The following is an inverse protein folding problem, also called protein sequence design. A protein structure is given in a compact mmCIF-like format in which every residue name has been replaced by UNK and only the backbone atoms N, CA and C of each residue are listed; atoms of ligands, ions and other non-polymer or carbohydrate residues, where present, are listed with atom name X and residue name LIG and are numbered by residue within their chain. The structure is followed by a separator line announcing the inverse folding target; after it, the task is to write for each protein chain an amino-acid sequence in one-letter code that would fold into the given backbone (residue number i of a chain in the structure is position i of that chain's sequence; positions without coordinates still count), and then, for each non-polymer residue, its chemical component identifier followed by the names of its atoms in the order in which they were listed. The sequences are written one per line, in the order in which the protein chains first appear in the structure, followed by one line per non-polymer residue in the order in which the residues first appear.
data_IF_924238601009
#
_entry.id   IF_924238601009
#
_cell.length_a   1.000
_cell.length_b   1.000
_cell.length_c   1.000
_cell.angle_alpha   90.00
_cell.angle_beta   90.00
_cell.angle_gamma   90.00
#
_symmetry.space_group_name_H-M   'P 1'
#
loop_
_entity.id
_entity.type
_entity.pdbx_description
1 polymer ?
#
# COMPACT_ATOMS: atom_id res chain seq x y z
N UNK A 1 2.06 -11.19 -24.35
CA UNK A 1 2.53 -9.81 -23.70
C UNK A 1 1.33 -9.91 -22.16
N UNK A 2 1.44 -9.78 -20.99
CA UNK A 2 0.56 -9.58 -20.00
C UNK A 2 0.91 -8.44 -19.13
N UNK A 3 -0.33 -8.34 -18.58
CA UNK A 3 -0.04 -6.71 -17.56
C UNK A 3 -1.32 -6.65 -16.99
N UNK A 4 -1.41 -6.27 -15.62
CA UNK A 4 -2.79 -5.78 -14.76
C UNK A 4 -3.01 -4.39 -15.59
N UNK A 5 -2.20 -3.86 -15.39
CA UNK A 5 -3.00 -2.32 -16.53
C UNK A 5 -2.61 -2.18 -17.95
N UNK A 6 -3.45 -1.97 -18.75
CA UNK A 6 -2.75 -0.84 -20.07
C UNK A 6 -2.92 0.59 -20.27
N UNK A 7 -2.00 1.26 -19.73
CA UNK A 7 -1.78 2.35 -20.10
C UNK A 7 -1.23 3.03 -21.26
N UNK A 8 -1.66 3.97 -22.26
CA UNK A 8 -1.21 4.52 -23.69
C UNK A 8 0.02 3.92 -23.80
N UNK A 9 1.19 4.03 -22.77
CA UNK A 9 2.37 3.88 -22.62
C UNK A 9 2.95 2.34 -23.16
N UNK A 10 1.96 1.47 -22.05
CA UNK A 10 2.27 0.15 -22.46
C UNK A 10 1.53 -0.71 -23.81
N UNK A 11 0.52 0.74 -24.26
CA UNK A 11 0.07 0.10 -25.71
C UNK A 11 0.83 0.15 -26.97
N UNK A 12 1.17 1.79 -26.85
CA UNK A 12 2.17 2.10 -27.52
C UNK A 12 3.33 1.05 -28.07
N UNK A 13 3.73 0.39 -26.55
CA UNK A 13 4.94 -0.52 -26.57
C UNK A 13 4.43 -1.75 -27.18
N UNK A 14 3.60 -2.38 -26.83
CA UNK A 14 2.42 -3.23 -27.84
C UNK A 14 2.73 -3.43 -29.09
N UNK A 15 2.05 -1.94 -29.38
CA UNK A 15 2.00 -2.20 -30.93
C UNK A 15 3.33 -1.89 -31.63
N UNK A 16 4.22 -1.53 -31.22
CA UNK A 16 5.53 -1.68 -31.48
C UNK A 16 6.43 -2.77 -31.70
N UNK A 17 6.47 -3.74 -30.82
CA UNK A 17 7.30 -4.90 -31.05
C UNK A 17 6.10 -6.18 -30.77
N UNK A 18 4.74 -6.11 -31.01
CA UNK A 18 4.06 -7.23 -31.71
C UNK A 18 3.22 -6.62 -32.72
N UNK A 19 3.64 -7.96 -33.98
CA UNK A 19 3.08 -7.80 -34.88
C UNK A 19 1.88 -8.83 -35.28
N UNK A 20 0.99 -8.49 -35.51
CA UNK A 20 -0.36 -9.58 -35.40
C UNK A 20 -1.09 -9.80 -34.17
N UNK A 21 -1.01 -8.99 -33.09
CA UNK A 21 -1.26 -9.76 -31.93
C UNK A 21 -3.11 -9.75 -31.79
N UNK A 22 -3.62 -10.09 -31.03
CA UNK A 22 -4.91 -10.27 -30.52
C UNK A 22 -5.02 -9.62 -29.14
N UNK A 23 -5.84 -8.45 -29.09
CA UNK A 23 -5.66 -7.85 -27.46
C UNK A 23 -7.17 -8.98 -26.93
N UNK A 24 -6.72 -9.63 -25.66
CA UNK A 24 -7.86 -10.09 -25.10
C UNK A 24 -7.41 -9.40 -23.21
N UNK A 25 -8.91 -8.73 -23.27
CA UNK A 25 -9.33 -7.79 -21.96
C UNK A 25 -9.96 -8.87 -20.89
N UNK A 26 -9.88 -8.81 -19.80
CA UNK A 26 -10.94 -9.85 -18.72
C UNK A 26 -11.36 -8.87 -17.74
N UNK A 27 -12.38 -8.20 -17.10
CA UNK A 27 -13.00 -7.39 -16.97
C UNK A 27 -13.23 -5.95 -17.66
N UNK A 28 -13.98 -4.70 -16.68
CA UNK A 28 -14.34 -3.55 -17.67
C UNK A 28 -13.27 -2.97 -18.77
N UNK A 29 -12.93 -3.60 -19.55
CA UNK A 29 -12.17 -2.77 -20.85
C UNK A 29 -12.13 -1.06 -20.02
N UNK A 30 -11.30 -0.80 -20.31
CA UNK A 30 -10.83 1.13 -20.62
C UNK A 30 -10.95 1.83 -19.79
N UNK A 31 -11.51 1.40 -18.27
CA UNK A 31 -11.92 2.17 -16.99
C UNK A 31 -10.11 2.25 -16.29
N UNK A 32 -8.76 2.66 -16.64
CA UNK A 32 -7.86 3.06 -15.44
C UNK A 32 -8.71 3.77 -13.88
N UNK A 33 -8.44 2.70 -13.49
CA UNK A 33 -8.88 3.46 -12.33
C UNK A 33 -9.89 2.62 -11.30
N UNK A 34 -10.90 1.62 -12.09
CA UNK A 34 -11.75 0.64 -11.70
C UNK A 34 -11.54 0.04 -10.07
N UNK A 35 -12.40 0.78 -9.08
CA UNK A 35 -11.56 0.79 -7.35
C UNK A 35 -12.73 -0.69 -6.83
N UNK A 36 -12.36 -1.69 -6.53
CA UNK A 36 -13.19 -2.49 -5.82
C UNK A 36 -14.25 -2.08 -5.22
N UNK A 37 -15.38 -2.58 -5.46
CA UNK A 37 -16.47 -1.85 -4.46
C UNK A 37 -16.79 -2.42 -3.08
N UNK A 38 -15.69 -3.41 -2.81
CA UNK A 38 -15.36 -3.75 -1.56
C UNK A 38 -14.03 -3.07 -0.74
N UNK A 39 -14.06 -2.00 -1.31
CA UNK A 39 -12.32 -1.02 -1.24
C UNK A 39 -13.13 -0.07 -0.64
N UNK A 40 -13.38 0.76 0.70
CA UNK A 40 -13.69 2.19 0.95
C UNK A 40 -12.46 3.21 0.90
N UNK A 41 -12.75 4.11 -0.20
CA UNK A 41 -11.40 4.89 -0.22
C UNK A 41 -11.39 6.09 0.65
N UNK A 42 -10.58 6.96 1.05
CA UNK A 42 -10.79 7.86 1.93
C UNK A 42 -9.51 9.05 1.58
N UNK A 43 -10.31 10.18 1.16
CA UNK A 43 -9.31 11.11 0.53
C UNK A 43 -9.39 12.43 1.87
N UNK A 44 -8.01 12.62 2.42
CA UNK A 44 -7.80 13.23 3.34
C UNK A 44 -6.46 14.68 3.02
N UNK A 45 -6.81 15.94 3.04
CA UNK A 45 -6.24 17.34 2.58
C UNK A 45 -5.50 17.69 3.77
N UNK A 46 -3.82 17.44 3.44
CA UNK A 46 -2.76 17.59 4.57
C UNK A 46 -2.16 18.83 4.04
N UNK A 47 -2.27 20.02 3.25
CA UNK A 47 -2.16 21.25 2.96
C UNK A 47 -1.34 21.86 4.17
N UNK A 48 -2.25 22.41 4.92
CA UNK A 48 -1.59 22.86 6.25
C UNK A 48 -1.28 21.63 7.82
N UNK A 49 -1.30 21.02 7.87
CA UNK A 49 -0.79 19.79 8.67
C UNK A 49 0.07 18.75 7.74
N UNK A 50 1.24 18.57 8.99
CA UNK A 50 1.83 17.48 9.28
C UNK A 50 1.66 16.25 8.92
N UNK A 51 2.10 15.73 7.56
CA UNK A 51 1.33 14.15 6.90
C UNK A 51 1.63 13.19 8.04
N UNK A 52 3.06 13.42 8.64
CA UNK A 52 2.92 12.41 9.83
C UNK A 52 2.39 12.27 11.06
N UNK A 53 1.86 13.56 11.42
CA UNK A 53 0.86 13.88 12.24
C UNK A 53 -0.95 13.43 12.27
N UNK A 54 -1.10 13.22 10.89
CA UNK A 54 -2.35 12.78 10.44
C UNK A 54 -2.02 11.46 10.19
N UNK A 55 -1.19 10.67 9.64
CA UNK A 55 -0.92 9.49 9.48
C UNK A 55 -0.84 8.24 10.62
N UNK A 56 -0.33 8.76 12.21
CA UNK A 56 -0.04 8.63 13.17
C UNK A 56 -1.56 8.87 13.68
N UNK A 57 -2.39 9.84 14.13
CA UNK A 57 -3.86 10.11 14.11
C UNK A 57 -4.69 8.88 13.40
N UNK A 58 -4.32 8.83 12.51
CA UNK A 58 -5.54 8.10 11.99
C UNK A 58 -5.43 6.23 12.20
N UNK A 59 -3.74 5.35 12.48
CA UNK A 59 -3.47 4.61 12.78
C UNK A 59 -3.90 4.37 14.24
N UNK A 60 -3.79 5.70 15.18
CA UNK A 60 -4.82 5.62 16.58
C UNK A 60 -5.71 5.00 16.71
N UNK A 61 -6.29 5.91 15.47
CA UNK A 61 -8.13 5.48 15.01
C UNK A 61 -8.60 4.65 14.82
N UNK A 62 -7.35 4.12 14.49
CA UNK A 62 -8.11 2.45 13.63
C UNK A 62 -7.71 1.42 14.63
N UNK A 63 -7.00 1.46 15.74
CA UNK A 63 -6.86 0.62 16.80
C UNK A 63 -7.88 0.65 18.02
N UNK A 64 -8.01 2.16 17.98
CA UNK A 64 -9.36 2.51 18.94
C UNK A 64 -10.50 2.17 18.62
N UNK A 65 -11.06 1.86 17.70
CA UNK A 65 -12.30 1.01 16.52
C UNK A 65 -12.59 -0.02 16.66
N UNK A 66 -11.05 -0.75 16.79
CA UNK A 66 -10.83 -2.12 16.05
C UNK A 66 -11.05 -2.52 18.21
N UNK A 67 -10.19 -1.89 19.01
CA UNK A 67 -10.57 -2.18 20.43
C UNK A 67 -12.03 -2.19 20.72
N UNK A 68 -12.70 -1.46 20.41
CA UNK A 68 -14.11 -1.08 20.95
C UNK A 68 -15.32 -2.03 20.39
N UNK A 69 -14.80 -2.41 19.35
CA UNK A 69 -15.66 -3.46 18.50
C UNK A 69 -15.70 -5.15 18.66
N UNK A 70 -14.44 -5.41 19.25
CA UNK A 70 -13.84 -6.49 19.33
C UNK A 70 -12.95 -7.20 20.27
N UNK A 71 -13.31 -6.47 21.49
CA UNK A 71 -12.98 -6.77 23.07
C UNK A 71 -12.21 -7.98 23.27
N UNK A 72 -13.41 -9.10 22.32
CA UNK A 72 -13.06 -10.76 22.83
C UNK A 72 -12.47 -11.36 22.07
N UNK A 73 -11.94 -11.17 20.78
CA UNK A 73 -11.57 -11.92 19.44
C UNK A 73 -10.14 -11.30 18.92
N UNK A 74 -10.00 -9.93 19.71
CA UNK A 74 -8.48 -9.23 19.14
C UNK A 74 -7.30 -9.97 19.40
N UNK A 75 -7.48 -11.39 20.09
CA UNK A 75 -5.75 -11.65 20.87
C UNK A 75 -5.36 -11.99 19.02
N UNK A 76 -5.71 -12.46 18.06
CA UNK A 76 -5.76 -12.59 16.32
C UNK A 76 -6.05 -12.27 15.32
N UNK A 77 -6.37 -10.75 15.87
CA UNK A 77 -6.67 -9.72 14.36
C UNK A 77 -5.85 -8.16 14.64
N UNK A 78 -3.98 -8.29 14.50
CA UNK A 78 -3.89 -6.97 14.74
C UNK A 78 -4.23 -6.65 13.44
N UNK A 79 -4.85 -5.40 13.15
CA UNK A 79 -4.71 -4.76 11.70
C UNK A 79 -3.15 -4.45 11.06
N UNK A 80 -3.46 -5.05 9.84
CA UNK A 80 -2.12 -4.93 9.10
C UNK A 80 -2.10 -3.17 8.61
N UNK A 81 -1.48 -2.46 8.30
CA UNK A 81 -1.09 -0.95 7.83
C UNK A 81 -0.37 -1.03 6.90
N UNK A 82 -0.41 -0.56 5.92
CA UNK A 82 0.24 -0.80 4.86
C UNK A 82 0.27 0.77 4.21
N UNK A 83 1.58 1.45 4.50
CA UNK A 83 2.13 2.83 3.95
C UNK A 83 2.66 2.75 2.75
N UNK A 84 2.74 3.48 1.74
CA UNK A 84 3.45 3.73 0.15
C UNK A 84 3.59 5.10 0.91
N UNK A 85 4.82 5.44 0.44
CA UNK A 85 5.78 6.95 0.27
C UNK A 85 6.00 6.64 -0.95
N UNK A 86 6.28 8.04 -1.68
CA UNK A 86 6.64 8.43 -2.94
C UNK A 86 7.94 8.38 -2.97
N UNK A 87 8.71 8.45 -2.22
CA UNK A 87 10.55 7.78 -2.27
C UNK A 87 11.08 7.59 -0.90
N UNK A 88 12.45 7.02 -1.19
CA UNK A 88 13.05 6.20 -0.01
C UNK A 88 13.04 7.15 1.31
N UNK A 89 13.78 8.69 1.10
CA UNK A 89 13.98 9.41 2.12
C UNK A 89 12.47 9.17 3.05
N UNK A 90 11.07 9.64 1.99
CA UNK A 90 10.30 10.03 2.62
C UNK A 90 9.70 8.17 3.59
N UNK A 91 9.97 6.92 3.22
CA UNK A 91 10.05 5.66 3.94
C UNK A 91 10.92 6.12 5.18
N UNK A 92 11.63 6.14 5.10
CA UNK A 92 12.96 6.67 5.94
C UNK A 92 12.50 7.65 6.94
N UNK A 93 11.93 8.93 6.84
CA UNK A 93 11.65 9.85 7.66
C UNK A 93 9.75 9.08 8.57
N UNK A 94 9.40 8.21 7.06
CA UNK A 94 8.12 7.99 8.45
C UNK A 94 8.39 6.72 9.27
N UNK A 95 9.40 6.01 8.84
CA UNK A 95 9.97 4.53 9.92
C UNK A 95 10.12 5.61 11.19
N UNK A 96 11.07 6.31 10.94
CA UNK A 96 11.55 7.22 12.13
C UNK A 96 10.67 7.45 12.85
N UNK A 97 9.85 8.45 12.60
CA UNK A 97 8.60 9.07 13.29
C UNK A 97 8.18 7.90 13.70
N UNK A 98 7.59 7.10 13.36
CA UNK A 98 6.54 5.91 14.15
C UNK A 98 7.31 5.38 14.89
N UNK A 99 8.52 4.70 14.80
CA UNK A 99 8.87 4.10 15.65
C UNK A 99 9.25 5.15 16.65
N UNK A 100 9.64 6.48 16.63
CA UNK A 100 9.66 7.62 18.02
C UNK A 100 8.42 7.28 18.70
N UNK A 101 7.52 7.31 18.30
CA UNK A 101 5.92 6.91 18.93
C UNK A 101 5.77 5.22 19.77
N UNK A 102 6.63 4.33 19.63
CA UNK A 102 6.71 3.38 20.17
C UNK A 102 5.73 2.39 18.80
N UNK A 103 5.33 2.45 18.55
CA UNK A 103 4.83 1.54 16.98
C UNK A 103 5.85 0.46 15.90
N UNK A 104 5.27 -0.68 16.46
CA UNK A 104 6.07 -1.83 16.12
C UNK A 104 6.08 -1.38 14.54
N UNK A 105 7.09 -1.00 13.82
CA UNK A 105 6.72 -0.76 12.28
C UNK A 105 8.03 -1.10 11.08
N UNK A 106 8.01 -1.74 10.13
CA UNK A 106 9.04 -2.35 9.65
C UNK A 106 9.16 -1.23 7.72
N UNK A 107 10.44 -1.10 7.49
CA UNK A 107 10.29 -0.75 6.43
C UNK A 107 10.93 -1.56 5.33
N UNK A 108 10.59 -0.81 3.78
CA UNK A 108 11.06 -1.95 2.78
C UNK A 108 11.28 -1.18 1.76
N UNK A 109 12.27 -0.75 0.45
CA UNK A 109 12.58 0.23 0.15
C UNK A 109 13.90 -0.57 -1.04
N UNK A 110 14.20 0.32 -2.05
CA UNK A 110 15.20 -0.61 -3.44
C UNK A 110 16.61 -0.54 -2.55
N UNK A 111 16.66 0.06 -1.45
CA UNK A 111 18.63 0.16 -1.18
C UNK A 111 18.69 -1.25 0.03
N UNK A 112 17.70 -1.74 0.35
CA UNK A 112 17.79 -2.79 1.20
C UNK A 112 18.22 -3.93 0.52
N UNK A 113 18.70 -4.84 1.06
CA UNK A 113 19.32 -5.96 0.63
C UNK A 113 18.54 -7.01 0.18
N UNK A 114 17.94 -7.95 -0.65
CA UNK A 114 16.85 -8.82 -0.99
C UNK A 114 16.52 -9.68 0.54
N UNK A 115 17.59 -9.75 1.40
CA UNK A 115 17.11 -10.87 2.83
C UNK A 115 16.55 -9.73 3.73
N UNK A 116 17.09 -8.87 3.40
CA UNK A 116 15.99 -7.95 4.46
C UNK A 116 14.89 -7.89 4.08
N UNK A 117 14.65 -7.50 3.01
CA UNK A 117 12.88 -7.32 2.35
C UNK A 117 12.17 -8.29 2.28
N UNK A 118 12.98 -9.69 2.32
CA UNK A 118 12.39 -11.22 2.41
C UNK A 118 11.73 -11.10 4.04
N UNK A 119 12.89 -11.12 4.99
CA UNK A 119 12.57 -11.16 6.48
C UNK A 119 11.48 -9.87 6.84
N UNK A 120 11.36 -9.09 6.52
CA UNK A 120 9.96 -7.69 6.33
C UNK A 120 8.75 -8.18 6.03
N UNK A 121 8.71 -8.68 4.91
CA UNK A 121 7.49 -9.42 3.93
C UNK A 121 7.19 -10.58 4.75
N UNK A 122 8.10 -11.81 5.33
CA UNK A 122 7.87 -12.42 6.31
C UNK A 122 7.01 -12.49 7.52
N UNK A 123 7.66 -11.45 8.35
CA UNK A 123 7.26 -10.74 9.33
C UNK A 123 5.73 -10.31 9.29
N UNK A 124 5.24 -10.03 8.30
CA UNK A 124 4.23 -8.83 7.80
C UNK A 124 3.39 -10.06 7.54
N UNK A 125 3.18 -11.17 7.26
CA UNK A 125 2.38 -12.08 6.62
C UNK A 125 2.33 -13.39 7.30
N UNK A 126 1.29 -13.55 8.28
CA UNK A 126 1.46 -14.53 9.58
C UNK A 126 0.77 -15.45 8.20
N UNK A 127 2.06 -17.33 8.60
CA UNK A 127 1.83 -18.00 8.25
C UNK A 127 -0.05 -18.79 7.85
#
# INVERSE_FOLDING_TARGET
MFSATFPKEVRGLAEKYLQRYVYVGIGTEGKTGSVSKSIKQELIDVRHQSKNLILFDHIKNLDGKILSTFSLISKYINPKILVFCATKKAVANVYTYLSSKNLFVANIHGDLSQKDREVTITLSIPP
#
